data_IF_439273729045
#
_entry.id   IF_439273729045
#
_cell.length_a   1.000
_cell.length_b   1.000
_cell.length_c   1.000
_cell.angle_alpha   90.00
_cell.angle_beta   90.00
_cell.angle_gamma   90.00
#
_symmetry.space_group_name_H-M   'P 1'
#
loop_
_entity.id
_entity.type
_entity.pdbx_description
1 polymer ?
#
# COMPACT_ATOMS: atom_id res chain seq x y z
N UNK A 1 5.05 12.55 -1.98
CA UNK A 1 4.44 11.33 -1.28
C UNK A 1 5.39 10.36 -2.85
N UNK A 2 5.39 9.16 -2.39
CA UNK A 2 6.08 7.84 -2.58
C UNK A 2 5.09 6.77 -2.24
N UNK A 3 4.44 6.08 -2.68
CA UNK A 3 3.88 4.85 -2.10
C UNK A 3 3.99 3.61 -2.96
N UNK A 4 3.96 2.33 -2.43
CA UNK A 4 3.85 1.07 -2.47
C UNK A 4 3.34 0.02 -1.83
N UNK A 5 2.72 -0.91 -2.04
CA UNK A 5 2.93 -2.21 -1.30
C UNK A 5 4.20 -3.44 -1.56
N UNK A 6 4.34 -4.11 -0.17
CA UNK A 6 5.64 -5.00 -0.18
C UNK A 6 4.85 -6.13 0.21
N UNK A 7 5.46 -7.16 0.01
CA UNK A 7 5.17 -8.19 -0.12
C UNK A 7 6.23 -9.23 0.69
N UNK A 8 5.95 -9.86 2.01
CA UNK A 8 7.51 -10.44 2.67
C UNK A 8 7.71 -11.96 1.88
N UNK A 9 6.92 -12.79 1.59
CA UNK A 9 7.15 -13.63 0.74
C UNK A 9 7.95 -13.30 -0.46
N UNK A 10 8.27 -12.26 -0.84
CA UNK A 10 8.60 -11.42 -2.32
C UNK A 10 10.04 -10.59 -1.81
N UNK A 11 10.44 -11.09 -0.42
CA UNK A 11 11.36 -10.19 -0.19
C UNK A 11 11.35 -8.48 -0.37
N UNK A 12 9.70 -8.07 -0.32
CA UNK A 12 9.34 -6.54 0.15
C UNK A 12 9.30 -6.42 -1.64
N UNK A 13 9.34 -7.06 -2.00
CA UNK A 13 8.39 -6.70 -3.81
C UNK A 13 7.27 -6.68 -3.89
N UNK A 14 6.55 -5.71 -5.01
CA UNK A 14 7.11 -4.81 -5.60
C UNK A 14 7.93 -3.63 -5.15
N UNK A 15 7.33 -3.39 -4.15
CA UNK A 15 7.83 -2.01 -3.54
C UNK A 15 8.11 -0.69 -4.33
N UNK A 16 9.11 0.19 -4.13
CA UNK A 16 8.93 1.24 -5.01
C UNK A 16 8.48 0.81 -6.72
N UNK A 17 8.44 -0.32 -7.02
CA UNK A 17 8.38 -0.58 -8.33
C UNK A 17 6.81 -1.13 -8.69
N UNK A 18 6.12 -0.59 -7.63
CA UNK A 18 4.48 -1.58 -7.63
C UNK A 18 3.47 -0.72 -8.42
N UNK A 19 4.14 0.66 -8.94
CA UNK A 19 3.27 0.95 -10.42
C UNK A 19 3.54 -0.12 -11.77
N UNK A 20 4.45 -0.26 -11.76
CA UNK A 20 5.51 -1.21 -13.04
C UNK A 20 5.61 -2.55 -12.39
N UNK A 21 5.00 -2.97 -11.70
CA UNK A 21 5.50 -4.68 -11.29
C UNK A 21 5.61 -5.41 -12.60
N UNK A 22 4.41 -5.23 -13.69
CA UNK A 22 4.39 -6.31 -14.82
C UNK A 22 5.59 -5.25 -16.32
N UNK A 23 5.72 -4.91 -15.51
CA UNK A 23 7.06 -3.81 -16.70
C UNK A 23 6.33 -2.65 -17.68
N UNK A 24 6.91 -2.32 -18.60
CA UNK A 24 6.66 -1.37 -19.23
C UNK A 24 5.38 -1.12 -19.89
N UNK A 25 4.67 -1.98 -19.85
CA UNK A 25 2.82 -1.60 -20.27
C UNK A 25 2.36 -2.12 -18.74
N UNK A 26 2.27 -0.73 -17.97
CA UNK A 26 1.61 -0.51 -17.05
C UNK A 26 -0.11 -0.72 -16.46
N UNK A 27 -0.15 -2.07 -15.55
CA UNK A 27 -1.86 -2.38 -15.61
C UNK A 27 -1.80 -3.03 -14.23
N UNK A 28 -2.96 -2.52 -13.52
CA UNK A 28 -3.11 -3.49 -12.56
C UNK A 28 -3.55 -4.25 -12.41
N UNK A 29 -3.99 -4.91 -13.42
CA UNK A 29 -4.75 -6.30 -13.39
C UNK A 29 -3.27 -7.60 -13.88
N UNK A 30 -2.57 -6.80 -14.71
CA UNK A 30 -1.13 -7.68 -14.90
C UNK A 30 -0.13 -7.79 -13.74
N UNK A 31 -0.39 -6.78 -12.97
CA UNK A 31 0.61 -6.12 -11.19
C UNK A 31 -0.41 -7.53 -10.23
N UNK A 32 -1.43 -7.18 -10.81
CA UNK A 32 -1.92 -8.71 -9.87
C UNK A 32 -2.00 -9.54 -9.78
N UNK A 33 -2.46 -9.96 -11.33
CA UNK A 33 -1.51 -11.91 -11.75
C UNK A 33 0.00 -12.18 -11.70
N UNK A 34 0.48 -11.35 -11.94
CA UNK A 34 2.06 -11.10 -11.52
C UNK A 34 2.16 -11.84 -9.74
N UNK A 35 1.50 -10.74 -9.15
CA UNK A 35 1.67 -11.29 -7.56
C UNK A 35 1.44 -12.20 -7.45
N UNK A 36 0.25 -12.94 -7.75
CA UNK A 36 -0.85 -14.30 -7.55
C UNK A 36 0.42 -15.36 -8.19
N UNK A 37 1.04 -15.05 -9.05
CA UNK A 37 1.77 -16.72 -9.38
C UNK A 37 2.82 -16.21 -8.78
N UNK A 38 3.55 -15.49 -8.26
CA UNK A 38 4.80 -15.57 -7.32
C UNK A 38 4.77 -15.98 -6.38
N UNK A 39 3.17 -15.81 -5.81
CA UNK A 39 3.09 -16.24 -4.28
C UNK A 39 2.72 -17.89 -4.62
N UNK A 40 2.10 -18.43 -5.50
CA UNK A 40 2.00 -19.81 -5.69
C UNK A 40 0.66 -19.96 -5.30
N UNK A 41 1.15 -21.75 -4.14
CA UNK A 41 0.52 -22.10 -3.24
C UNK A 41 0.71 -21.46 -1.44
N UNK A 42 1.41 -20.52 -1.80
CA UNK A 42 1.52 -20.43 -0.10
C UNK A 42 0.34 -20.07 0.26
N UNK A 43 -0.13 -20.26 1.97
CA UNK A 43 -0.90 -20.55 2.57
C UNK A 43 -1.43 -19.14 2.96
N UNK A 44 -2.48 -18.77 3.49
CA UNK A 44 -2.59 -17.03 3.61
C UNK A 44 -1.60 -16.79 4.67
N UNK A 45 -1.62 -17.39 5.74
CA UNK A 45 -0.66 -17.01 6.93
C UNK A 45 0.74 -16.32 6.38
N UNK A 46 1.32 -16.77 5.06
CA UNK A 46 2.72 -16.39 4.62
C UNK A 46 2.40 -15.36 3.57
N UNK A 47 1.33 -14.85 3.32
CA UNK A 47 1.38 -14.08 2.44
C UNK A 47 1.08 -12.38 2.72
N UNK A 48 1.63 -11.99 3.92
CA UNK A 48 2.09 -11.42 4.79
C UNK A 48 2.35 -10.47 3.89
N UNK A 49 1.28 -8.99 3.83
CA UNK A 49 2.34 -7.48 2.60
C UNK A 49 1.43 -6.59 4.15
N UNK A 50 2.80 -5.29 3.22
CA UNK A 50 1.89 -3.47 3.49
C UNK A 50 1.67 -2.93 2.45
N UNK A 51 1.29 -2.11 2.60
CA UNK A 51 0.98 -0.62 2.19
C UNK A 51 1.99 0.03 2.67
N UNK A 52 2.88 0.64 2.23
CA UNK A 52 3.87 1.66 2.58
C UNK A 52 3.44 3.30 1.71
N UNK A 53 3.15 4.40 2.38
CA UNK A 53 3.32 5.83 1.59
C UNK A 53 4.84 6.69 2.72
N UNK A 54 5.50 7.03 2.33
CA UNK A 54 6.78 7.80 2.66
C UNK A 54 6.03 9.63 1.73
N UNK A 55 6.20 10.81 2.78
CA UNK A 55 5.97 12.18 2.52
C UNK A 55 7.27 12.57 3.07
N UNK A 56 7.91 13.18 2.06
CA UNK A 56 9.05 14.21 2.22
C UNK A 56 8.61 15.44 2.36
N UNK A 57 9.25 16.53 3.01
CA UNK A 57 8.86 17.52 3.18
C UNK A 57 9.85 18.34 3.21
N UNK A 58 10.17 19.28 2.38
CA UNK A 58 11.23 20.04 2.50
C UNK A 58 10.61 21.76 2.67
N UNK A 59 11.46 22.27 2.21
CA UNK A 59 11.44 24.15 2.74
C UNK A 59 13.05 24.84 1.36
N UNK A 60 12.68 25.76 1.53
CA UNK A 60 13.89 26.43 0.64
C UNK A 60 15.62 26.25 1.41
N UNK A 61 15.53 25.69 2.36
CA UNK A 61 16.53 25.06 3.16
C UNK A 61 16.52 23.72 2.21
N UNK A 62 15.95 22.92 1.82
CA UNK A 62 16.06 21.29 1.48
C UNK A 62 15.25 20.49 2.59
N UNK A 63 15.53 19.04 2.60
CA UNK A 63 14.63 18.38 2.94
C UNK A 63 14.65 18.54 4.70
N UNK A 64 13.25 18.96 5.63
CA UNK A 64 13.20 19.02 6.45
C UNK A 64 12.69 17.80 7.23
N UNK A 65 12.38 17.33 7.17
CA UNK A 65 11.71 16.07 7.40
C UNK A 65 10.92 14.47 6.66
N UNK A 66 10.96 13.14 6.71
CA UNK A 66 10.30 12.28 6.33
C UNK A 66 9.40 11.53 7.49
N UNK A 67 8.24 11.41 6.89
CA UNK A 67 7.01 10.90 7.47
C UNK A 67 6.77 9.90 6.86
N UNK A 68 6.27 8.15 7.69
CA UNK A 68 6.04 7.10 6.83
C UNK A 68 4.68 6.82 7.76
N UNK A 69 3.49 6.33 6.42
CA UNK A 69 2.28 5.66 6.66
C UNK A 69 2.98 4.16 6.43
N UNK A 70 2.45 3.37 7.29
CA UNK A 70 2.27 1.78 6.99
C UNK A 70 0.77 1.05 7.33
N UNK A 71 0.24 0.22 6.20
CA UNK A 71 -1.65 -0.43 6.43
C UNK A 71 -0.93 -1.65 6.48
N UNK A 72 -0.73 -2.90 7.81
CA UNK A 72 -0.74 -4.31 7.33
C UNK A 72 -1.91 -4.91 6.88
N UNK A 73 -1.97 -5.98 6.09
CA UNK A 73 -2.43 -6.56 5.44
C UNK A 73 -1.94 -8.32 5.15
N UNK A 74 -3.03 -8.67 3.82
CA UNK A 74 -2.40 -10.08 3.78
C UNK A 74 -2.57 -9.93 2.22
N UNK A 75 -2.45 -10.58 1.47
CA UNK A 75 -2.50 -10.60 -0.22
C UNK A 75 -3.65 -11.98 0.03
N UNK A 76 -4.72 -11.67 -0.58
CA UNK A 76 -5.93 -12.64 -1.18
C UNK A 76 -5.29 -13.67 -2.17
N UNK A 77 -6.19 -14.95 -2.13
CA UNK A 77 -6.00 -16.40 -3.29
C UNK A 77 -6.52 -15.42 -4.76
N UNK A 78 -7.48 -14.08 -4.51
CA UNK A 78 -8.41 -14.18 -5.85
C UNK A 78 -8.40 -12.61 -5.71
N UNK A 79 -8.43 -12.01 -6.78
CA UNK A 79 -9.37 -10.47 -6.70
C UNK A 79 -11.09 -10.24 -6.48
N UNK A 80 -10.87 -9.57 -5.17
CA UNK A 80 -12.71 -9.06 -5.07
C UNK A 80 -13.10 -7.55 -4.70
N UNK A 81 -13.60 -7.21 -5.20
CA UNK A 81 -14.53 -5.86 -5.42
C UNK A 81 -13.96 -4.96 -6.14
N UNK A 82 -14.62 -3.75 -6.48
CA UNK A 82 -14.56 -2.87 -7.30
C UNK A 82 -14.35 -1.44 -6.95
N UNK A 83 -13.84 -1.44 -6.03
CA UNK A 83 -13.40 0.14 -5.36
C UNK A 83 -12.25 0.62 -5.18
N UNK A 84 -11.55 1.50 -5.46
CA UNK A 84 -10.04 1.74 -5.63
C UNK A 84 -9.15 1.05 -6.48
N UNK A 85 -7.81 0.89 -6.37
CA UNK A 85 -7.08 1.01 -7.54
C UNK A 85 -6.17 -0.39 -7.37
N UNK A 86 -5.16 -0.15 -7.75
CA UNK A 86 -3.66 -1.24 -7.87
C UNK A 86 -3.87 -2.55 -7.61
N UNK A 87 -3.06 -2.70 -6.18
CA UNK A 87 -3.74 -3.96 -5.26
C UNK A 87 -4.92 -4.01 -4.64
N UNK A 88 -5.83 -3.23 -4.13
CA UNK A 88 -6.79 -3.28 -3.53
C UNK A 88 -7.60 -4.17 -3.31
N UNK A 89 -8.07 -4.62 -4.90
CA UNK A 89 -8.94 -6.06 -4.98
C UNK A 89 -8.03 -7.57 -4.44
N UNK A 90 -6.68 -7.37 -4.05
CA UNK A 90 -5.55 -8.28 -3.40
C UNK A 90 -5.88 -7.87 -2.38
N UNK A 91 -5.68 -6.74 -1.48
CA UNK A 91 -5.11 -6.53 -0.19
C UNK A 91 -6.32 -6.63 0.70
N UNK A 92 -6.14 -7.85 1.27
CA UNK A 92 -7.06 -8.41 2.43
C UNK A 92 -7.16 -7.98 3.55
N UNK A 93 -7.68 -7.62 4.52
CA UNK A 93 -8.01 -7.27 6.04
C UNK A 93 -8.18 -8.21 6.47
N UNK A 94 -7.72 -8.79 7.43
CA UNK A 94 -8.47 -9.78 8.49
C UNK A 94 -9.52 -9.38 8.97
N UNK A 95 -9.34 -8.06 9.73
CA UNK A 95 -10.26 -7.78 10.46
C UNK A 95 -11.81 -7.44 10.09
N UNK A 96 -11.59 -7.29 8.64
CA UNK A 96 -13.10 -6.94 7.80
C UNK A 96 -13.50 -7.96 6.93
N UNK A 97 -12.58 -9.23 7.25
CA UNK A 97 -12.87 -10.17 6.38
C UNK A 97 -12.66 -9.65 4.51
N UNK A 98 -12.60 -9.34 4.29
CA UNK A 98 -12.75 -7.91 3.20
C UNK A 98 -11.40 -7.43 2.42
N UNK A 99 -11.14 -6.92 0.81
CA UNK A 99 -10.29 -6.48 0.51
C UNK A 99 -10.33 -5.01 0.33
N UNK A 100 -9.39 -4.36 0.48
CA UNK A 100 -9.71 -3.62 0.37
C UNK A 100 -10.44 -2.75 -0.87
N UNK A 101 -10.78 -3.38 -1.92
CA UNK A 101 -11.82 -3.09 -2.74
C UNK A 101 -13.21 -3.21 -2.70
N UNK A 102 -13.35 -3.95 -1.64
CA UNK A 102 -14.48 -4.83 -0.72
C UNK A 102 -14.79 -3.80 0.17
N UNK A 103 -14.28 -2.56 0.98
CA UNK A 103 -14.26 -1.87 2.10
C UNK A 103 -14.91 -0.64 1.74
N UNK A 104 -14.59 -0.10 0.17
CA UNK A 104 -14.70 1.33 0.37
C UNK A 104 -14.26 2.51 0.04
N UNK A 105 -14.40 3.54 0.00
CA UNK A 105 -13.55 4.64 0.23
C UNK A 105 -13.45 5.03 1.55
N UNK A 106 -14.49 5.28 2.11
CA UNK A 106 -14.69 5.49 3.71
C UNK A 106 -14.00 5.20 4.20
N UNK A 107 -14.10 3.84 4.60
CA UNK A 107 -13.26 2.53 5.35
C UNK A 107 -12.04 2.90 5.31
N UNK A 108 -11.41 2.57 3.66
CA UNK A 108 -10.23 2.73 3.33
C UNK A 108 -9.48 3.92 4.01
N UNK A 109 -10.13 5.07 3.53
CA UNK A 109 -9.78 6.24 4.77
C UNK A 109 -9.29 6.12 5.74
N UNK A 110 -9.85 5.66 6.56
CA UNK A 110 -9.50 5.73 8.08
C UNK A 110 -8.53 5.12 8.16
N UNK A 111 -7.69 4.20 7.39
CA UNK A 111 -7.01 3.19 7.55
C UNK A 111 -5.68 3.21 6.98
N UNK A 112 -6.26 3.57 5.74
CA UNK A 112 -4.75 3.90 4.61
C UNK A 112 -3.24 4.22 5.27
N UNK A 113 -2.24 3.44 4.51
CA UNK A 113 -0.91 4.09 4.62
C UNK A 113 -0.53 5.33 4.45
N UNK A 114 -1.54 5.64 3.29
CA UNK A 114 -1.80 7.29 2.75
C UNK A 114 -1.87 8.73 3.89
N UNK A 115 -3.37 7.81 4.64
CA UNK A 115 -4.08 8.77 5.27
C UNK A 115 -3.23 8.90 6.31
N UNK A 116 -2.57 7.73 7.04
CA UNK A 116 -1.24 7.41 8.48
C UNK A 116 0.01 8.58 8.19
N UNK A 117 0.38 8.36 7.10
CA UNK A 117 1.46 9.72 6.27
C UNK A 117 1.28 11.11 6.39
N UNK A 118 -0.15 11.58 6.09
CA UNK A 118 -0.52 12.62 5.88
C UNK A 118 -0.98 13.06 7.03
N UNK A 119 -1.59 12.03 8.20
CA UNK A 119 -2.19 12.41 9.33
C UNK A 119 -0.40 12.96 9.97
N UNK A 120 0.68 11.86 9.92
CA UNK A 120 1.70 12.79 10.78
C UNK A 120 2.67 14.08 9.80
N UNK A 121 2.24 14.27 8.55
CA UNK A 121 2.86 14.99 8.12
C UNK A 121 2.01 16.21 8.59
N UNK A 122 1.24 16.24 8.99
CA UNK A 122 0.03 17.61 9.55
C UNK A 122 0.54 17.36 10.56
N UNK A 123 0.91 16.74 11.23
CA UNK A 123 1.61 16.92 12.51
C UNK A 123 3.10 17.13 12.90
N UNK A 124 3.70 16.84 12.01
CA UNK A 124 4.96 17.48 11.76
C UNK A 124 4.95 18.98 11.18
N UNK A 125 4.49 19.32 10.46
CA UNK A 125 4.53 20.81 9.69
C UNK A 125 3.43 21.68 10.95
N UNK A 126 2.71 21.07 11.88
CA UNK A 126 2.57 21.88 13.06
C UNK A 126 3.47 21.80 14.22
N UNK A 127 4.39 21.62 14.37
CA UNK A 127 4.99 21.32 15.03
C UNK A 127 6.69 22.13 14.81
N UNK A 128 6.72 22.39 13.55
CA UNK A 128 7.99 23.42 13.03
C UNK A 128 7.44 24.62 13.10
N UNK A 129 6.36 25.20 13.09
CA UNK A 129 5.67 26.50 13.11
C UNK A 129 5.80 26.87 14.92
N UNK A 130 5.79 26.03 15.79
CA UNK A 130 5.64 26.64 17.29
C UNK A 130 6.98 26.61 17.37
#
# INVERSE_FOLDING_TARGET
EDSGICIEALGGKPGVNSARFCGKDKSDNKNNEKVLKLLGDLPLSKRKAYYACAVAIADKGGLVGVVEGRCNGLIAFEPKGHFGFGYDPLFYIPKYKKTFAQLGPKIKHKMSHRFLALKKARKFLTNLHQ
#
